data_IF_313577361103
#
_entry.id   IF_313577361103
#
_cell.length_a   1.000
_cell.length_b   1.000
_cell.length_c   1.000
_cell.angle_alpha   90.00
_cell.angle_beta   90.00
_cell.angle_gamma   90.00
#
_symmetry.space_group_name_H-M   'P 1'
#
loop_
_entity.id
_entity.type
_entity.pdbx_description
1 polymer ?
#
# COMPACT_ATOMS: atom_id res chain seq x y z
N UNK A 1 -2.91 -2.17 -10.92
CA UNK A 1 -2.13 -2.54 -10.09
C UNK A 1 -2.33 -2.48 -9.00
N UNK A 2 -2.96 -1.86 -8.18
CA UNK A 2 -3.21 -1.44 -6.64
C UNK A 2 -4.24 -2.26 -6.07
N UNK A 3 -5.29 -3.16 -6.76
CA UNK A 3 -5.87 -4.46 -5.97
C UNK A 3 -4.37 -5.14 -5.63
N UNK A 4 -3.46 -5.32 -5.95
CA UNK A 4 -2.54 -6.23 -5.55
C UNK A 4 -1.84 -6.18 -4.21
N UNK A 5 -1.59 -4.20 -4.41
CA UNK A 5 -0.88 -3.73 -3.28
C UNK A 5 -1.94 -3.68 -1.82
N UNK A 6 -3.52 -4.09 -2.61
CA UNK A 6 -4.23 -3.42 -0.95
C UNK A 6 -4.63 -4.88 -0.35
N UNK A 7 -4.50 -5.94 -1.52
CA UNK A 7 -4.54 -7.20 -0.81
C UNK A 7 -3.35 -7.97 0.10
N UNK A 8 -2.14 -7.65 -0.34
CA UNK A 8 -0.85 -7.95 0.03
C UNK A 8 -0.70 -6.91 1.59
N UNK A 9 -0.88 -5.75 1.76
CA UNK A 9 -1.38 -4.65 2.88
C UNK A 9 -2.19 -5.47 3.66
N UNK A 10 -3.42 -5.86 3.10
CA UNK A 10 -4.40 -6.60 4.42
C UNK A 10 -3.70 -8.34 5.05
N UNK A 11 -3.23 -8.73 4.07
CA UNK A 11 -1.96 -9.97 4.41
C UNK A 11 -1.23 -9.30 5.46
N UNK A 12 -0.27 -8.50 5.18
CA UNK A 12 0.94 -7.68 5.99
C UNK A 12 0.25 -7.19 7.54
N UNK A 13 -0.93 -6.49 7.84
CA UNK A 13 -1.95 -6.57 8.78
C UNK A 13 -2.16 -7.64 9.93
N UNK A 14 -2.91 -8.90 9.00
CA UNK A 14 -2.92 -9.93 9.75
C UNK A 14 -1.86 -10.51 10.22
N UNK A 15 -0.83 -10.96 9.35
CA UNK A 15 0.46 -11.12 9.85
C UNK A 15 0.90 -10.17 10.71
N UNK A 16 1.43 -9.02 11.50
CA UNK A 16 1.50 -8.17 12.04
C UNK A 16 0.67 -8.52 13.44
N UNK A 17 -1.02 -9.02 13.38
CA UNK A 17 -1.76 -9.48 14.76
C UNK A 17 -1.04 -10.74 15.04
N UNK A 18 -1.03 -11.89 14.42
CA UNK A 18 -0.48 -12.70 14.58
C UNK A 18 1.14 -13.68 15.07
N UNK A 19 1.93 -12.39 14.69
CA UNK A 19 3.38 -12.83 14.61
C UNK A 19 4.35 -12.27 15.86
N UNK A 20 5.22 -13.31 15.78
CA UNK A 20 6.22 -13.01 16.80
C UNK A 20 6.95 -11.48 16.95
N UNK A 21 6.86 -10.99 18.58
CA UNK A 21 7.46 -9.95 18.68
C UNK A 21 8.90 -9.54 17.59
N UNK A 22 9.26 -10.58 17.46
CA UNK A 22 10.98 -10.59 16.51
C UNK A 22 10.80 -10.25 15.64
N UNK A 23 9.62 -10.73 14.56
CA UNK A 23 9.33 -10.50 13.50
C UNK A 23 8.64 -9.04 13.31
N UNK A 24 7.40 -8.77 14.64
CA UNK A 24 6.33 -7.69 14.44
C UNK A 24 7.28 -6.54 13.49
N UNK A 25 8.53 -6.03 14.11
CA UNK A 25 9.00 -4.62 13.55
C UNK A 25 9.37 -4.63 12.10
N UNK A 26 9.78 -6.20 11.48
CA UNK A 26 10.06 -6.07 9.87
C UNK A 26 8.66 -5.97 9.60
N UNK A 27 7.84 -7.00 9.61
CA UNK A 27 6.47 -6.69 9.47
C UNK A 27 5.48 -5.49 9.08
N UNK A 28 5.98 -4.49 10.30
CA UNK A 28 5.36 -3.12 10.49
C UNK A 28 6.01 -2.31 9.40
N UNK A 29 7.33 -2.43 9.31
CA UNK A 29 8.47 -1.38 8.10
C UNK A 29 7.44 -2.19 6.58
N UNK A 30 7.71 -3.34 6.45
CA UNK A 30 7.31 -3.70 5.14
C UNK A 30 5.86 -3.50 4.93
N UNK A 31 4.57 -2.99 6.08
CA UNK A 31 3.55 -2.75 5.98
C UNK A 31 3.25 -1.25 5.41
N UNK A 32 4.50 -0.28 6.50
CA UNK A 32 4.65 0.66 6.05
C UNK A 32 5.00 1.34 4.36
N UNK A 33 5.60 0.84 4.25
CA UNK A 33 6.38 0.74 2.59
C UNK A 33 4.84 0.82 1.56
N UNK A 34 4.67 -0.73 1.75
CA UNK A 34 3.38 -0.66 1.00
C UNK A 34 2.46 0.18 1.17
N UNK A 35 1.64 0.57 1.95
CA UNK A 35 1.04 1.95 2.21
C UNK A 35 1.47 2.58 1.18
N UNK A 36 3.00 3.49 1.50
CA UNK A 36 3.07 4.35 1.26
C UNK A 36 3.17 4.17 -0.85
N UNK A 37 3.28 3.20 -1.02
CA UNK A 37 3.55 2.77 -2.44
C UNK A 37 2.06 2.56 -2.82
N UNK A 38 1.15 2.54 -2.27
CA UNK A 38 -0.45 2.50 -2.49
C UNK A 38 -0.78 3.76 -2.42
N UNK A 39 -0.25 4.52 -1.81
CA UNK A 39 -0.43 6.27 -1.94
C UNK A 39 0.11 7.23 -3.16
N UNK A 40 1.51 6.53 -3.59
CA UNK A 40 1.93 7.07 -4.65
C UNK A 40 1.17 6.26 -5.79
N UNK A 41 0.67 5.31 -6.13
CA UNK A 41 -0.19 4.47 -6.90
C UNK A 41 -1.44 5.30 -7.43
N UNK A 42 -2.48 5.37 -6.06
CA UNK A 42 -3.70 6.44 -6.17
C UNK A 42 -3.21 7.94 -6.75
N UNK A 43 -1.90 8.29 -6.38
CA UNK A 43 -1.68 9.48 -6.56
C UNK A 43 -1.52 10.03 -8.09
N UNK A 44 -0.59 9.29 -8.20
CA UNK A 44 -0.29 8.79 -10.08
C UNK A 44 -1.66 8.54 -10.64
N UNK A 45 -2.50 7.78 -10.38
CA UNK A 45 -3.73 7.38 -11.32
C UNK A 45 -4.81 8.83 -11.10
N UNK A 46 -4.90 9.22 -10.14
CA UNK A 46 -5.65 10.19 -10.18
C UNK A 46 -5.12 11.48 -10.71
N UNK A 47 -3.71 11.99 -10.49
CA UNK A 47 -3.14 12.83 -11.84
C UNK A 47 -3.02 12.02 -12.80
N UNK A 48 -3.68 11.22 -13.46
CA UNK A 48 -3.60 10.89 -14.68
C UNK A 48 -5.01 10.93 -15.45
N UNK A 49 -5.73 10.65 -14.52
CA UNK A 49 -7.52 11.09 -14.60
C UNK A 49 -7.84 12.75 -14.67
N UNK A 50 -7.72 13.63 -14.22
CA UNK A 50 -7.47 15.36 -14.37
C UNK A 50 -6.78 15.53 -15.45
N UNK A 51 -6.08 14.87 -16.32
CA UNK A 51 -5.70 15.32 -17.63
C UNK A 51 -6.54 15.68 -18.71
N UNK A 52 -7.56 16.22 -18.08
CA UNK A 52 -8.95 16.47 -18.98
C UNK A 52 -8.24 17.87 -19.88
N UNK A 53 -7.95 17.62 -21.49
CA UNK A 53 -7.65 18.35 -22.25
C UNK A 53 -8.93 19.90 -22.14
N UNK A 54 -7.77 21.20 -22.04
CA UNK A 54 -9.13 22.18 -22.15
C UNK A 54 -9.83 21.96 -23.85
N UNK A 55 -10.82 22.05 -23.91
CA UNK A 55 -11.29 22.89 -25.51
C UNK A 55 -11.58 23.87 -24.97
#
# INVERSE_FOLDING_TARGET
MTVALEDHIEELRRELNCCDPAERAQIAAELELAQAELEVAIAEQEGRIDSKPPF
#
